data_IF_484669057892
#
_entry.id   IF_484669057892
#
_cell.length_a   1.000
_cell.length_b   1.000
_cell.length_c   1.000
_cell.angle_alpha   90.00
_cell.angle_beta   90.00
_cell.angle_gamma   90.00
#
_symmetry.space_group_name_H-M   'P 1'
#
loop_
_entity.id
_entity.type
_entity.pdbx_description
1 polymer ?
#
# COMPACT_ATOMS: atom_id res chain seq x y z
N UNK A 1 -19.99 -1.69 4.88
CA UNK A 1 -18.99 -2.75 3.92
C UNK A 1 -18.88 -1.41 2.83
N UNK A 2 -17.41 -1.37 2.43
CA UNK A 2 -16.87 -0.35 1.11
C UNK A 2 -17.38 -1.16 0.12
N UNK A 3 -17.93 0.74 -0.48
CA UNK A 3 -18.36 0.40 -1.91
C UNK A 3 -16.98 -0.41 -2.85
N UNK A 4 -17.33 -0.32 -4.38
CA UNK A 4 -16.10 -0.80 -5.22
C UNK A 4 -15.71 0.81 -5.70
N UNK A 5 -16.99 1.62 -5.47
CA UNK A 5 -16.39 2.69 -5.52
C UNK A 5 -14.94 3.36 -4.64
N UNK A 6 -15.62 3.40 -3.05
CA UNK A 6 -14.62 3.41 -2.29
C UNK A 6 -13.11 3.36 -2.16
N UNK A 7 -13.01 1.92 -2.50
CA UNK A 7 -11.86 1.07 -2.96
C UNK A 7 -10.50 1.96 -4.19
N UNK A 8 -11.66 2.36 -5.36
CA UNK A 8 -10.61 2.73 -6.11
C UNK A 8 -10.62 4.28 -5.92
N UNK A 9 -11.49 5.31 -5.24
CA UNK A 9 -10.77 6.37 -4.57
C UNK A 9 -9.77 5.74 -3.49
N UNK A 10 -9.47 5.25 -2.53
CA UNK A 10 -8.53 4.59 -1.48
C UNK A 10 -7.14 3.86 -2.22
N UNK A 11 -7.48 3.10 -2.96
CA UNK A 11 -6.40 2.90 -4.17
C UNK A 11 -5.63 4.03 -4.74
N UNK A 12 -6.54 4.74 -5.60
CA UNK A 12 -5.64 6.25 -6.06
C UNK A 12 -5.17 6.90 -5.19
N UNK A 13 -5.62 7.06 -3.83
CA UNK A 13 -5.09 8.54 -3.25
C UNK A 13 -3.83 7.68 -2.48
N UNK A 14 -4.09 6.22 -2.10
CA UNK A 14 -2.33 5.67 -1.38
C UNK A 14 -1.48 5.63 -2.36
N UNK A 15 -1.55 5.33 -3.70
CA UNK A 15 -0.98 5.44 -4.58
C UNK A 15 0.09 6.73 -5.28
N UNK A 16 -0.72 7.69 -5.41
CA UNK A 16 -0.63 9.17 -5.72
C UNK A 16 0.51 9.36 -4.26
N UNK A 17 0.57 9.41 -3.03
CA UNK A 17 0.67 9.27 -1.91
C UNK A 17 2.67 9.04 -2.04
N UNK A 18 2.45 7.20 -2.32
CA UNK A 18 3.73 6.28 -2.23
C UNK A 18 4.43 6.68 -3.30
N UNK A 19 4.03 7.35 -4.66
CA UNK A 19 4.88 7.74 -5.40
C UNK A 19 5.62 8.94 -5.33
N UNK A 20 4.66 9.81 -4.32
CA UNK A 20 5.87 11.05 -3.78
C UNK A 20 6.36 10.55 -3.02
N UNK A 21 6.64 9.68 -2.20
CA UNK A 21 7.11 9.33 -0.88
C UNK A 21 8.42 8.96 -1.67
N UNK A 22 8.22 7.99 -3.14
CA UNK A 22 9.42 7.00 -3.70
C UNK A 22 9.46 7.37 -4.93
N UNK A 23 9.68 8.84 -5.22
CA UNK A 23 9.95 9.28 -6.70
C UNK A 23 11.30 8.36 -7.59
N UNK A 24 11.80 7.87 -6.74
CA UNK A 24 13.03 6.63 -7.35
C UNK A 24 12.25 5.27 -7.88
N UNK A 25 11.31 4.79 -7.22
CA UNK A 25 10.61 3.72 -7.32
C UNK A 25 9.86 3.88 -8.78
N UNK A 26 9.90 2.68 -9.24
CA UNK A 26 8.99 3.00 -10.40
C UNK A 26 7.45 2.88 -10.26
N UNK A 27 6.65 3.70 -11.19
CA UNK A 27 5.08 3.58 -10.72
C UNK A 27 4.54 2.38 -11.09
N UNK A 28 5.32 1.47 -11.59
CA UNK A 28 4.31 0.04 -12.03
C UNK A 28 4.41 -0.69 -10.93
N UNK A 29 5.90 -0.61 -9.67
CA UNK A 29 5.69 -1.35 -8.76
C UNK A 29 4.95 -0.83 -7.62
N UNK A 30 4.90 0.69 -7.16
CA UNK A 30 4.18 1.01 -6.66
C UNK A 30 2.25 0.85 -6.32
N UNK A 31 2.13 0.72 -7.59
CA UNK A 31 0.76 0.09 -7.99
C UNK A 31 0.89 -1.31 -7.87
N UNK A 32 1.67 -1.84 -8.32
CA UNK A 32 1.32 -3.60 -7.57
C UNK A 32 1.48 -3.54 -6.06
N UNK A 33 2.19 -2.70 -5.30
CA UNK A 33 2.41 -3.05 -3.69
C UNK A 33 1.19 -2.40 -2.88
N UNK A 34 0.45 -1.24 -3.53
CA UNK A 34 -0.74 -0.81 -3.38
C UNK A 34 -1.93 -1.61 -3.59
N UNK A 35 -1.56 -2.50 -4.46
CA UNK A 35 -3.04 -3.48 -4.54
C UNK A 35 -2.92 -4.58 -4.00
N UNK A 36 -1.47 -5.24 -3.88
CA UNK A 36 -1.49 -6.73 -2.78
C UNK A 36 -1.46 -5.99 -1.30
N UNK A 37 -1.55 -4.58 -1.34
CA UNK A 37 -2.18 -3.77 0.26
C UNK A 37 -3.94 -4.39 0.31
N UNK A 38 -3.63 -4.18 -0.65
CA UNK A 38 -5.51 -3.91 -1.03
C UNK A 38 -6.59 -4.98 -0.30
N UNK A 39 -6.05 -6.01 -1.01
CA UNK A 39 -6.00 -7.49 -1.73
C UNK A 39 -6.04 -8.29 0.34
N UNK A 40 -5.37 -8.11 0.77
CA UNK A 40 -5.00 -8.47 2.38
C UNK A 40 -5.71 -8.08 2.78
N UNK A 41 -6.27 -6.50 2.93
CA UNK A 41 -6.74 -6.09 3.70
C UNK A 41 -8.79 -5.95 3.11
N UNK A 42 -8.80 -6.21 2.21
CA UNK A 42 -10.66 -6.08 1.59
C UNK A 42 -11.40 -6.52 2.43
N UNK A 43 -11.19 -7.76 3.41
CA UNK A 43 -11.94 -8.57 4.09
C UNK A 43 -11.65 -8.05 5.80
N UNK A 44 -11.13 -6.44 5.80
CA UNK A 44 -10.71 -6.46 7.06
C UNK A 44 -12.14 -5.51 7.58
N UNK A 45 -12.28 -6.00 9.08
CA UNK A 45 -13.76 -5.41 9.78
C UNK A 45 -14.25 -4.01 9.57
N UNK A 46 -13.02 -3.21 9.33
CA UNK A 46 -13.29 -1.80 9.81
C UNK A 46 -12.78 -0.81 8.71
N UNK A 47 -13.09 -0.73 8.01
CA UNK A 47 -12.72 -0.40 6.26
C UNK A 47 -12.19 1.29 6.56
N UNK A 48 -12.53 2.11 7.77
CA UNK A 48 -11.88 3.70 7.92
C UNK A 48 -10.23 3.50 8.05
N UNK A 49 -9.99 1.85 8.64
CA UNK A 49 -8.12 2.20 8.54
C UNK A 49 -8.12 1.74 7.48
N UNK A 50 -8.88 1.37 6.12
CA UNK A 50 -7.71 0.87 5.36
C UNK A 50 -6.58 1.44 4.47
N UNK A 51 -7.08 2.54 4.24
CA UNK A 51 -6.39 3.58 3.53
C UNK A 51 -4.86 3.58 4.52
N UNK A 52 -4.78 3.42 5.92
CA UNK A 52 -3.71 3.95 6.48
C UNK A 52 -2.67 2.41 6.58
N UNK A 53 -3.47 1.16 6.58
CA UNK A 53 -2.91 0.15 6.54
C UNK A 53 -2.31 -0.39 5.17
N UNK A 54 -3.20 -0.27 4.31
CA UNK A 54 -2.74 -0.22 2.86
C UNK A 54 -1.13 0.67 2.84
N UNK A 55 -1.21 1.64 3.10
CA UNK A 55 0.16 2.32 3.21
C UNK A 55 1.63 2.03 3.69
N UNK A 56 1.16 1.53 5.02
CA UNK A 56 1.94 0.88 5.76
C UNK A 56 2.63 -0.35 4.75
N UNK A 57 1.53 -1.14 4.51
CA UNK A 57 1.74 -2.24 3.83
C UNK A 57 2.67 -2.46 2.63
N UNK A 58 2.35 -1.10 2.06
CA UNK A 58 2.61 -0.91 0.53
C UNK A 58 4.37 -0.90 0.73
N UNK A 59 4.37 0.52 1.93
CA UNK A 59 5.23 1.08 1.84
C UNK A 59 6.75 -0.40 2.24
N UNK A 60 6.75 -1.24 2.71
CA UNK A 60 6.70 -2.10 3.22
C UNK A 60 7.58 -2.98 1.91
N UNK A 61 6.24 -3.37 1.11
CA UNK A 61 6.89 -3.89 0.03
C UNK A 61 7.56 -3.50 -1.30
N UNK A 62 7.59 -1.87 -0.90
CA UNK A 62 8.63 -1.02 -1.97
C UNK A 62 10.18 -1.26 -1.43
N UNK A 63 11.35 -1.63 -2.34
CA UNK A 63 12.42 -1.67 -2.23
C UNK A 63 12.98 -0.31 -1.58
N UNK A 64 13.44 0.23 -0.08
CA UNK A 64 13.32 0.91 0.18
C UNK A 64 15.05 1.42 -0.09
N UNK A 65 16.02 2.51 -0.78
CA UNK A 65 17.16 2.98 -0.83
C UNK A 65 18.18 2.84 0.11
N UNK A 66 17.34 2.48 1.51
CA UNK A 66 18.55 1.94 2.05
C UNK A 66 17.90 0.28 2.47
N UNK A 67 18.56 -0.79 1.44
CA UNK A 67 19.01 -2.13 1.85
C UNK A 67 17.63 -2.50 3.18
N UNK A 68 17.35 -3.63 2.60
CA UNK A 68 16.88 -5.02 3.04
C UNK A 68 17.44 -5.26 4.98
N UNK A 69 16.75 -4.11 5.58
CA UNK A 69 16.95 -4.23 7.35
C UNK A 69 15.62 -5.33 7.41
N UNK A 70 15.27 -6.55 6.90
CA UNK A 70 14.70 -7.49 8.11
C UNK A 70 15.43 -8.58 8.00
N UNK A 71 16.35 -8.86 9.74
CA UNK A 71 16.33 -9.93 9.89
C UNK A 71 15.33 -9.87 11.35
N UNK A 72 14.38 -11.20 11.08
CA UNK A 72 13.80 -11.39 12.37
C UNK A 72 11.92 -11.16 12.56
N UNK A 73 11.62 -11.93 12.19
CA UNK A 73 9.92 -12.77 12.48
C UNK A 73 9.41 -13.70 12.31
N UNK A 74 9.61 -14.92 12.51
CA UNK A 74 10.09 -15.83 13.58
C UNK A 74 9.73 -17.15 13.12
#
# INVERSE_FOLDING_TARGET
MATPADAVDVIGHVTDRLKKAHPHVAAALVREAVRTAYEEFRYARVPDYLPVLMESRADELLPSGRENARPGAG
#
